data_IF_058053767723
#
_entry.id   IF_058053767723
#
_cell.length_a   1.000
_cell.length_b   1.000
_cell.length_c   1.000
_cell.angle_alpha   90.00
_cell.angle_beta   90.00
_cell.angle_gamma   90.00
#
_symmetry.space_group_name_H-M   'P 1'
#
loop_
_entity.id
_entity.type
_entity.pdbx_description
1 polymer ?
#
# COMPACT_ATOMS: atom_id res chain seq x y z
N UNK A 1 -18.32 14.31 -15.87
CA UNK A 1 -16.83 14.98 -15.91
C UNK A 1 -16.09 13.76 -16.43
N UNK A 2 -15.35 13.78 -17.25
CA UNK A 2 -14.13 12.93 -17.78
C UNK A 2 -13.27 12.66 -16.37
N UNK A 3 -12.74 11.69 -16.28
CA UNK A 3 -11.63 11.27 -15.27
C UNK A 3 -10.23 11.95 -15.96
N UNK A 4 -9.88 12.89 -15.12
CA UNK A 4 -8.73 13.50 -15.31
C UNK A 4 -7.63 12.60 -15.95
N UNK A 5 -7.57 11.38 -15.51
CA UNK A 5 -6.43 10.26 -16.00
C UNK A 5 -6.45 9.89 -17.32
N UNK A 6 -7.62 9.93 -17.97
CA UNK A 6 -7.70 9.53 -19.31
C UNK A 6 -7.63 10.85 -20.43
N UNK A 7 -7.13 11.89 -19.87
CA UNK A 7 -7.14 13.00 -20.37
C UNK A 7 -5.50 13.78 -21.24
N UNK A 8 -4.88 13.88 -19.68
CA UNK A 8 -3.42 13.82 -20.07
C UNK A 8 -2.52 13.18 -18.51
N UNK A 9 -1.16 13.52 -18.86
CA UNK A 9 -0.42 12.73 -17.96
C UNK A 9 -0.20 14.26 -16.54
N UNK A 10 -0.28 13.76 -15.50
CA UNK A 10 -0.74 14.55 -13.83
C UNK A 10 0.01 15.86 -13.94
N UNK A 11 1.31 15.56 -14.67
CA UNK A 11 2.33 17.10 -15.18
C UNK A 11 1.91 17.84 -15.70
N UNK A 12 0.92 17.29 -16.80
CA UNK A 12 0.38 18.62 -17.59
C UNK A 12 -0.93 18.86 -17.52
N UNK A 13 -1.29 17.55 -16.92
CA UNK A 13 -3.09 17.68 -16.19
C UNK A 13 -3.22 19.28 -15.46
N UNK A 14 -2.44 19.15 -14.82
CA UNK A 14 -2.40 20.09 -13.58
C UNK A 14 -1.16 21.71 -13.60
N UNK A 15 -1.70 22.37 -14.72
CA UNK A 15 -1.08 23.28 -15.71
C UNK A 15 -1.40 24.34 -14.24
N UNK A 16 -0.97 25.87 -14.54
CA UNK A 16 -1.28 26.86 -13.50
C UNK A 16 -2.65 27.24 -13.76
N UNK A 17 -3.70 27.05 -14.74
CA UNK A 17 -5.40 27.37 -14.88
C UNK A 17 -5.57 26.77 -14.45
N UNK A 18 -5.79 25.06 -14.43
CA UNK A 18 -6.14 23.96 -13.62
C UNK A 18 -5.85 23.91 -12.37
N UNK A 19 -4.22 24.25 -11.82
CA UNK A 19 -4.56 24.05 -10.39
C UNK A 19 -5.14 25.34 -9.52
N UNK A 20 -4.82 26.14 -10.09
CA UNK A 20 -5.69 27.47 -9.19
C UNK A 20 -7.02 27.06 -9.14
N UNK A 21 -7.62 26.70 -10.35
CA UNK A 21 -9.07 26.19 -10.36
C UNK A 21 -8.98 25.45 -9.29
N UNK A 22 -8.65 24.12 -9.28
CA UNK A 22 -8.38 23.05 -8.12
C UNK A 22 -8.52 23.87 -7.10
N UNK A 23 -7.73 24.42 -6.97
CA UNK A 23 -6.83 24.97 -5.62
C UNK A 23 -8.04 25.97 -5.05
N UNK A 24 -9.07 27.07 -5.28
CA UNK A 24 -9.68 27.86 -5.22
C UNK A 24 -10.88 27.16 -5.28
N UNK A 25 -11.22 26.14 -5.62
CA UNK A 25 -12.73 25.59 -5.52
C UNK A 25 -12.85 24.80 -4.19
N UNK A 26 -14.08 25.66 -3.77
CA UNK A 26 -14.74 25.03 -1.70
C UNK A 26 -15.02 24.15 -2.14
N UNK A 27 -15.69 23.17 -3.12
CA UNK A 27 -16.24 22.07 -3.12
C UNK A 27 -15.00 21.39 -3.08
N UNK A 28 -14.05 21.41 -4.04
CA UNK A 28 -12.59 20.75 -4.16
C UNK A 28 -11.91 20.48 -3.03
N UNK A 29 -11.82 21.43 -1.96
CA UNK A 29 -11.22 21.99 -0.69
C UNK A 29 -11.76 21.12 0.26
N UNK A 30 -13.47 20.99 0.34
CA UNK A 30 -14.41 20.01 1.20
C UNK A 30 -13.98 18.61 1.01
N UNK A 31 -14.15 18.77 -0.30
CA UNK A 31 -14.09 17.18 -0.44
C UNK A 31 -12.66 16.62 0.13
N UNK A 32 -11.60 17.26 -0.40
CA UNK A 32 -10.17 16.62 0.03
C UNK A 32 -10.05 16.92 1.65
N UNK A 33 -10.59 17.98 2.28
CA UNK A 33 -10.66 18.24 3.34
C UNK A 33 -10.92 16.68 4.56
N UNK A 34 -12.28 16.54 4.16
CA UNK A 34 -13.15 15.42 4.46
C UNK A 34 -12.22 13.93 4.09
N UNK A 35 -11.67 13.59 3.31
CA UNK A 35 -11.03 12.61 2.92
C UNK A 35 -9.84 12.97 3.51
N UNK A 36 -9.03 13.90 3.62
CA UNK A 36 -7.75 13.88 5.12
C UNK A 36 -7.89 13.45 6.42
N UNK A 37 -9.39 14.60 6.86
CA UNK A 37 -9.38 14.16 8.15
C UNK A 37 -9.82 12.12 8.03
N UNK A 38 -10.52 11.87 7.11
CA UNK A 38 -10.73 10.40 6.87
C UNK A 38 -9.89 9.30 7.75
N UNK A 39 -8.78 10.09 6.43
CA UNK A 39 -7.23 8.89 6.29
C UNK A 39 -6.37 8.85 7.53
N UNK A 40 -6.54 10.26 8.37
CA UNK A 40 -6.15 10.35 9.92
C UNK A 40 -6.65 9.66 10.79
N UNK A 41 -7.78 9.40 10.93
CA UNK A 41 -8.77 8.52 11.11
C UNK A 41 -8.10 7.13 10.92
N UNK A 42 -7.91 6.79 10.33
CA UNK A 42 -7.55 5.20 9.80
C UNK A 42 -5.71 5.02 9.93
N UNK A 43 -5.14 6.48 10.46
CA UNK A 43 -4.42 6.43 10.50
C UNK A 43 -3.85 6.36 12.34
N UNK A 44 -4.85 7.03 13.04
CA UNK A 44 -5.30 6.75 14.50
C UNK A 44 -3.93 6.73 14.82
N UNK A 45 -2.93 7.97 14.31
CA UNK A 45 -1.49 8.66 15.09
C UNK A 45 -1.90 9.23 16.72
N UNK A 46 -1.00 8.59 17.71
CA UNK A 46 -2.04 9.07 18.99
C UNK A 46 -0.28 9.76 19.71
N UNK A 47 0.34 10.82 18.63
CA UNK A 47 1.29 11.70 19.09
C UNK A 47 1.86 12.24 17.50
N UNK A 48 2.89 13.54 17.80
CA UNK A 48 3.21 14.44 16.93
C UNK A 48 4.17 12.96 15.94
N UNK A 49 3.90 13.32 14.68
CA UNK A 49 4.66 12.25 13.84
C UNK A 49 4.96 13.24 12.57
N UNK A 50 6.19 12.33 11.99
CA UNK A 50 6.51 12.96 10.81
C UNK A 50 6.08 11.82 9.75
N UNK A 51 5.54 13.14 8.86
CA UNK A 51 4.96 12.34 7.78
C UNK A 51 4.94 12.74 6.07
N UNK A 52 4.68 11.57 5.69
CA UNK A 52 4.88 11.81 4.54
C UNK A 52 3.42 11.93 3.69
N UNK A 53 3.60 13.28 3.02
CA UNK A 53 2.65 13.26 2.14
C UNK A 53 2.43 13.26 0.21
N UNK A 54 1.96 12.03 -0.38
CA UNK A 54 2.20 11.79 -1.31
C UNK A 54 1.33 11.99 -2.52
N UNK A 55 1.72 13.03 -3.69
CA UNK A 55 1.08 13.94 -4.16
C UNK A 55 0.56 14.98 -3.31
N UNK A 56 1.22 15.36 -2.48
CA UNK A 56 0.68 16.80 -2.32
C UNK A 56 0.07 17.75 -2.46
N UNK A 57 0.04 17.75 -3.86
CA UNK A 57 -1.11 18.84 -4.43
C UNK A 57 -0.34 20.43 -4.07
N UNK A 58 -1.24 20.84 -4.01
CA UNK A 58 -1.43 22.38 -3.60
C UNK A 58 -1.42 22.72 -2.14
N UNK A 59 -1.06 21.27 -1.34
CA UNK A 59 -0.89 21.01 0.25
C UNK A 59 -2.33 21.19 0.88
N UNK A 60 -3.14 20.94 0.61
CA UNK A 60 -4.59 20.84 1.14
C UNK A 60 -4.52 20.14 2.13
N UNK A 61 -3.84 18.53 1.72
CA UNK A 61 -3.78 17.75 2.78
C UNK A 61 -2.61 18.08 4.09
N UNK A 62 -1.68 18.73 3.63
CA UNK A 62 -0.72 18.95 4.13
C UNK A 62 -1.02 20.21 5.69
N UNK A 63 -1.44 20.81 5.18
CA UNK A 63 -2.34 22.22 6.22
C UNK A 63 -3.14 21.46 7.25
N UNK A 64 -4.00 20.38 6.77
CA UNK A 64 -4.40 19.33 7.97
C UNK A 64 -3.74 19.18 8.85
N UNK A 65 -2.57 18.45 8.38
CA UNK A 65 -1.90 17.61 9.61
C UNK A 65 -0.76 18.25 10.07
N UNK A 66 -0.69 19.95 9.41
CA UNK A 66 -0.29 20.78 10.60
C UNK A 66 -1.55 21.45 11.29
N UNK A 67 -2.21 21.46 11.18
CA UNK A 67 -3.62 21.91 12.33
C UNK A 67 -4.31 20.85 12.80
N UNK A 68 -3.75 19.75 13.11
CA UNK A 68 -4.03 18.31 14.32
C UNK A 68 -3.84 18.81 15.33
N UNK A 69 -4.69 19.23 16.44
CA UNK A 69 -4.61 19.44 17.56
C UNK A 69 -3.80 18.75 18.51
N UNK A 70 -2.95 18.93 19.78
CA UNK A 70 -2.27 17.99 20.59
C UNK A 70 -3.03 16.90 21.25
N UNK A 71 -4.18 17.51 21.41
CA UNK A 71 -5.04 15.85 22.22
C UNK A 71 -5.98 15.18 21.06
N UNK A 72 -5.62 16.12 20.11
CA UNK A 72 -5.70 14.50 18.91
C UNK A 72 -4.61 14.13 18.28
N UNK A 73 -3.30 14.03 18.83
CA UNK A 73 -2.17 13.56 18.56
C UNK A 73 -0.93 14.42 17.28
N UNK A 74 -1.17 15.63 17.18
CA UNK A 74 -0.63 16.65 16.81
C UNK A 74 0.30 17.93 17.35
N UNK A 75 0.51 18.77 16.35
CA UNK A 75 0.90 19.40 14.96
C UNK A 75 1.51 17.81 14.45
N UNK A 76 1.52 17.63 13.02
CA UNK A 76 2.31 16.56 12.36
C UNK A 76 3.46 17.75 11.61
N UNK A 77 4.10 17.12 11.24
CA UNK A 77 5.53 17.33 10.52
C UNK A 77 5.71 16.87 9.27
N UNK A 78 5.36 17.54 8.15
CA UNK A 78 5.25 16.84 6.86
C UNK A 78 5.85 17.12 5.96
N UNK A 79 6.18 16.03 5.17
CA UNK A 79 7.25 16.27 3.54
C UNK A 79 6.32 16.06 2.71
N UNK A 80 6.21 16.64 1.50
CA UNK A 80 4.74 16.92 0.64
C UNK A 80 5.92 16.32 -0.57
N UNK A 81 5.34 15.53 -1.68
CA UNK A 81 5.88 14.92 -2.50
C UNK A 81 5.01 15.20 -3.84
N UNK A 82 4.93 15.86 -5.07
CA UNK A 82 3.87 16.14 -6.35
C UNK A 82 5.06 15.89 -7.21
N UNK A 83 4.36 15.86 -8.39
CA UNK A 83 5.05 15.85 -9.79
C UNK A 83 4.48 17.08 -10.37
N UNK A 84 3.68 18.31 -10.46
CA UNK A 84 3.57 19.19 -10.59
C UNK A 84 4.09 20.30 -10.21
N UNK A 85 4.88 20.58 -10.69
CA UNK A 85 5.49 22.32 -10.66
C UNK A 85 4.38 23.53 -10.11
N UNK A 86 3.63 22.82 -10.60
CA UNK A 86 2.11 24.45 -10.50
C UNK A 86 1.26 23.98 -9.44
N UNK A 87 0.89 22.88 -9.49
CA UNK A 87 0.96 22.53 -7.85
C UNK A 87 1.37 23.07 -6.71
N UNK A 88 2.62 22.40 -7.02
CA UNK A 88 3.51 22.47 -5.71
C UNK A 88 3.68 24.78 -6.08
N UNK A 89 3.74 25.32 -6.83
CA UNK A 89 3.80 26.66 -6.46
C UNK A 89 2.92 27.27 -5.96
N UNK A 90 1.47 26.71 -6.32
CA UNK A 90 0.07 27.08 -5.69
C UNK A 90 0.88 26.77 -3.78
N UNK A 91 0.42 25.88 -3.75
CA UNK A 91 0.92 25.36 -2.41
C UNK A 91 2.05 26.51 -1.55
N UNK A 92 3.37 27.17 -2.36
CA UNK A 92 4.01 28.22 -1.69
C UNK A 92 3.36 29.18 -1.56
N UNK A 93 2.63 29.68 -2.73
CA UNK A 93 2.07 31.25 -2.56
C UNK A 93 0.65 31.00 -1.13
N UNK A 94 0.52 29.72 -0.50
CA UNK A 94 -0.43 30.03 0.35
C UNK A 94 0.57 29.72 1.59
N UNK A 95 1.86 29.74 1.93
CA UNK A 95 2.73 29.45 3.25
C UNK A 95 2.22 28.52 3.93
N UNK A 96 2.35 27.40 3.19
CA UNK A 96 2.26 26.22 3.90
C UNK A 96 3.37 25.82 4.81
N UNK A 97 3.26 24.88 6.01
CA UNK A 97 4.50 24.46 6.91
C UNK A 97 5.35 23.57 6.61
N UNK A 98 4.62 22.63 5.36
CA UNK A 98 5.57 21.47 5.06
C UNK A 98 6.56 21.59 4.16
N UNK A 99 7.98 20.79 4.13
CA UNK A 99 8.61 21.15 3.07
C UNK A 99 8.07 20.38 1.80
N UNK A 100 8.40 20.48 1.08
CA UNK A 100 8.11 20.34 -0.56
C UNK A 100 9.39 19.30 -1.46
N UNK A 101 8.87 18.84 -1.97
CA UNK A 101 9.62 18.54 -3.16
C UNK A 101 8.99 18.10 -4.91
N UNK A 102 9.34 18.77 -5.62
CA UNK A 102 8.74 17.88 -6.89
C UNK A 102 9.47 16.56 -7.61
N UNK A 103 8.80 15.96 -7.33
CA UNK A 103 9.08 14.52 -7.73
C UNK A 103 7.88 13.29 -8.17
N UNK A 104 8.51 12.71 -9.20
CA UNK A 104 7.45 11.57 -9.69
C UNK A 104 7.40 10.18 -8.92
N UNK A 105 6.37 10.00 -7.99
CA UNK A 105 5.78 8.78 -7.23
C UNK A 105 6.23 7.51 -7.62
N UNK A 106 6.40 7.27 -9.31
CA UNK A 106 6.37 5.82 -9.80
C UNK A 106 7.80 5.58 -9.97
N UNK A 107 8.63 6.80 -9.96
CA UNK A 107 10.37 6.34 -9.60
C UNK A 107 10.57 6.03 -7.98
N UNK A 108 9.76 6.15 -7.62
CA UNK A 108 10.17 5.25 -5.73
C UNK A 108 9.96 6.95 -4.97
N UNK A 109 9.96 5.99 -3.62
CA UNK A 109 10.42 7.36 -2.99
C UNK A 109 11.68 7.76 -2.16
N UNK A 110 12.57 9.14 -2.53
CA UNK A 110 13.41 9.39 -2.33
C UNK A 110 14.34 9.66 -0.84
N UNK A 111 13.82 8.94 -0.35
CA UNK A 111 13.84 9.24 1.33
C UNK A 111 15.08 7.69 2.32
N UNK A 112 15.59 7.89 3.18
CA UNK A 112 16.23 7.15 4.02
C UNK A 112 15.21 6.20 4.30
N UNK A 113 16.01 4.50 4.59
CA UNK A 113 15.03 3.51 5.41
C UNK A 113 14.54 4.06 6.75
N UNK A 114 13.24 4.00 6.89
CA UNK A 114 12.49 4.31 8.28
C UNK A 114 12.96 5.80 8.52
N UNK A 115 12.52 6.14 7.82
CA UNK A 115 12.42 7.98 7.64
C UNK A 115 10.89 8.17 8.49
N UNK A 116 10.20 7.95 8.59
CA UNK A 116 8.85 8.37 8.70
C UNK A 116 8.19 7.26 9.24
N UNK A 117 7.35 7.97 10.42
CA UNK A 117 6.75 7.43 11.26
C UNK A 117 4.83 7.15 10.39
N UNK A 118 4.51 7.92 9.54
CA UNK A 118 3.38 7.57 8.85
C UNK A 118 3.42 7.92 7.61
N UNK A 119 2.61 7.78 6.38
CA UNK A 119 2.06 8.50 5.23
C UNK A 119 0.99 9.02 4.93
N UNK A 120 0.24 9.88 4.41
CA UNK A 120 -0.92 9.98 3.61
C UNK A 120 -1.06 10.15 2.04
N UNK A 121 -1.83 9.34 1.60
CA UNK A 121 -1.70 9.98 0.52
C UNK A 121 -3.41 10.24 -0.64
N UNK A 122 -4.05 11.48 -1.02
CA UNK A 122 -4.98 11.71 -1.31
C UNK A 122 -5.35 11.83 -2.51
N UNK A 123 -6.10 10.91 -3.45
CA UNK A 123 -6.30 11.10 -4.78
C UNK A 123 -5.26 11.21 -5.54
N UNK A 124 -4.19 10.42 -5.46
CA UNK A 124 -2.91 10.62 -6.36
C UNK A 124 -2.30 9.19 -6.99
N UNK A 125 -2.20 7.89 -5.80
CA UNK A 125 -1.65 6.80 -6.69
C UNK A 125 -2.57 6.31 -7.37
N UNK A 126 -4.06 6.53 -7.70
CA UNK A 126 -4.29 5.96 -9.39
C UNK A 126 -3.82 6.26 -10.63
N UNK A 127 -2.76 7.38 -10.68
CA UNK A 127 -2.06 7.98 -11.34
C UNK A 127 -1.14 7.23 -11.93
N UNK A 128 -0.37 6.72 -10.95
CA UNK A 128 0.22 5.20 -11.10
C UNK A 128 0.18 4.09 -12.33
N UNK A 129 -1.34 4.25 -12.36
CA UNK A 129 -1.58 2.88 -13.54
C UNK A 129 -2.13 3.45 -14.89
N UNK A 130 -1.75 5.00 -14.88
CA UNK A 130 -1.43 5.76 -16.15
C UNK A 130 -0.34 5.34 -16.44
N UNK A 131 -0.06 4.66 -17.96
CA UNK A 131 1.83 4.69 -18.70
C UNK A 131 1.46 5.54 -19.61
N UNK A 132 2.26 6.52 -19.55
CA UNK A 132 2.34 7.33 -21.16
C UNK A 132 3.08 6.74 -22.41
N UNK A 133 4.30 5.56 -21.78
CA UNK A 133 4.98 4.93 -22.82
C UNK A 133 4.91 3.45 -22.28
N UNK A 134 5.42 3.21 -23.41
CA UNK A 134 5.28 1.37 -24.05
C UNK A 134 6.36 0.67 -23.39
N UNK A 135 7.39 1.54 -22.62
CA UNK A 135 8.55 1.57 -22.35
C UNK A 135 8.58 1.39 -20.81
N UNK A 136 7.07 2.15 -19.98
CA UNK A 136 7.50 2.00 -18.28
C UNK A 136 6.03 1.22 -18.28
N UNK A 137 5.23 0.56 -17.51
CA UNK A 137 4.80 -0.40 -17.24
C UNK A 137 4.16 0.15 -15.74
N UNK A 138 2.52 -0.16 -15.75
CA UNK A 138 1.87 0.41 -14.36
C UNK A 138 2.16 -0.77 -13.57
N UNK A 139 2.23 -2.22 -13.50
CA UNK A 139 3.10 -2.37 -12.79
C UNK A 139 4.56 -2.51 -12.08
N UNK A 140 5.52 -1.77 -13.01
CA UNK A 140 6.95 -1.33 -12.54
C UNK A 140 6.76 -0.14 -11.77
N UNK A 141 5.60 0.86 -12.40
CA UNK A 141 5.61 2.07 -11.56
C UNK A 141 5.64 1.56 -9.67
N UNK A 142 3.74 0.98 -9.95
CA UNK A 142 3.03 0.47 -8.50
C UNK A 142 4.23 0.10 -7.62
N UNK A 143 4.79 -1.12 -8.44
CA UNK A 143 6.40 -1.95 -7.45
C UNK A 143 7.39 -0.57 -6.86
N UNK A 144 8.13 0.33 -7.65
CA UNK A 144 9.04 0.92 -7.27
C UNK A 144 8.09 1.92 -6.34
N UNK A 145 7.22 2.28 -6.66
CA UNK A 145 6.31 3.50 -5.29
C UNK A 145 6.18 2.60 -4.11
N UNK A 146 5.34 1.30 -4.08
CA UNK A 146 5.41 0.89 -2.58
C UNK A 146 6.77 0.23 -2.15
N UNK A 147 7.85 -0.44 -2.95
CA UNK A 147 8.92 -0.75 -2.48
C UNK A 147 9.60 0.60 -1.77
N UNK A 148 9.72 1.45 -2.22
CA UNK A 148 10.46 2.99 -1.93
C UNK A 148 9.57 3.30 -0.25
N UNK A 149 7.99 3.17 -0.46
CA UNK A 149 7.07 3.68 0.44
C UNK A 149 7.44 2.49 1.83
N UNK A 150 7.62 1.40 1.47
CA UNK A 150 7.50 0.29 2.55
C UNK A 150 9.01 0.57 2.87
N UNK A 151 9.88 0.93 2.46
CA UNK A 151 11.78 1.30 3.16
C UNK A 151 11.43 2.51 3.81
N UNK A 152 10.88 3.52 3.47
CA UNK A 152 10.77 4.76 4.05
C UNK A 152 10.13 4.89 5.10
N UNK A 153 9.15 4.15 5.54
CA UNK A 153 8.36 4.16 6.71
C UNK A 153 9.08 3.14 8.20
N UNK A 154 9.02 3.44 9.27
CA UNK A 154 9.76 2.75 10.15
C UNK A 154 8.61 1.49 10.28
N UNK A 155 9.40 0.58 10.93
CA UNK A 155 8.72 -0.61 11.24
C UNK A 155 7.48 -0.29 12.31
N UNK A 156 6.37 -0.83 11.73
CA UNK A 156 5.26 -0.54 12.79
C UNK A 156 4.13 0.48 12.05
N UNK A 157 5.16 1.33 11.44
CA UNK A 157 4.68 2.98 10.50
C UNK A 157 2.84 2.27 9.67
N UNK A 158 2.40 3.54 9.32
CA UNK A 158 1.27 3.14 8.54
C UNK A 158 1.12 4.01 7.50
N UNK A 159 0.11 3.27 6.68
CA UNK A 159 0.46 4.35 5.57
C UNK A 159 -1.58 4.14 5.10
N UNK A 160 -1.69 5.40 4.57
CA UNK A 160 -3.39 5.45 4.06
C UNK A 160 -3.68 6.36 2.94
N UNK A 161 -3.27 5.63 1.72
CA UNK A 161 -4.05 6.37 0.46
C UNK A 161 -5.61 6.00 0.10
N UNK A 162 -5.88 7.50 -0.09
CA UNK A 162 -7.50 7.33 -0.59
C UNK A 162 -6.84 7.39 -2.34
N UNK A 163 -7.72 6.55 -2.91
CA UNK A 163 -7.89 6.51 -4.69
C UNK A 163 -8.94 6.37 -5.02
N UNK A 164 -9.36 6.70 -6.63
CA UNK A 164 -10.43 6.30 -7.46
C UNK A 164 -10.10 5.34 -8.71
N UNK A 165 -10.32 4.13 -7.90
CA UNK A 165 -9.90 2.85 -9.14
C UNK A 165 -11.10 3.26 -10.36
N UNK A 166 -10.70 2.42 -11.59
CA UNK A 166 -10.87 2.78 -12.77
C UNK A 166 -11.99 1.43 -12.95
N UNK A 167 -11.50 0.66 -12.28
CA UNK A 167 -12.34 -0.55 -11.93
C UNK A 167 -11.79 -1.54 -11.19
N UNK A 168 -12.35 -2.75 -10.74
CA UNK A 168 -11.78 -3.97 -10.01
C UNK A 168 -10.24 -4.59 -10.13
N UNK A 169 -10.14 -4.33 -11.49
CA UNK A 169 -8.51 -5.24 -12.00
C UNK A 169 -7.30 -4.16 -11.37
N UNK A 170 -8.08 -2.58 -11.38
CA UNK A 170 -6.74 -1.52 -11.05
C UNK A 170 -6.95 -1.76 -9.17
N UNK A 171 -8.32 -1.26 -9.00
CA UNK A 171 -7.82 -2.11 -7.79
C UNK A 171 -7.16 -2.85 -6.63
N UNK A 172 -7.31 -3.73 -7.54
CA UNK A 172 -6.63 -5.36 -7.53
C UNK A 172 -4.95 -5.17 -7.47
N UNK A 173 -4.40 -4.36 -8.81
CA UNK A 173 -3.04 -4.21 -9.19
C UNK A 173 -2.94 -3.34 -8.10
N UNK A 174 -3.08 -2.55 -8.04
CA UNK A 174 -2.44 -1.70 -6.54
C UNK A 174 -2.40 -2.35 -5.28
N UNK A 175 -3.26 -2.73 -4.78
CA UNK A 175 -3.12 -3.72 -3.27
C UNK A 175 -2.24 -5.17 -3.62
N UNK A 176 -2.00 -5.24 -5.09
CA UNK A 176 -1.30 -6.42 -4.69
C UNK A 176 0.02 -5.87 -4.88
N UNK A 177 0.16 -4.92 -5.60
CA UNK A 177 1.77 -4.41 -5.77
C UNK A 177 2.08 -3.80 -3.94
N UNK A 178 1.12 -3.77 -3.43
CA UNK A 178 1.33 -2.89 -1.46
C UNK A 178 2.03 -4.26 -1.09
N UNK A 179 1.09 -5.24 -0.91
CA UNK A 179 1.27 -6.66 -0.17
C UNK A 179 2.88 -7.47 -1.08
N UNK A 180 2.87 -7.17 -1.97
CA UNK A 180 4.58 -7.92 -2.51
C UNK A 180 5.36 -6.75 -2.18
N UNK A 181 5.15 -5.66 -1.82
CA UNK A 181 6.62 -4.96 -1.29
C UNK A 181 6.43 -5.31 0.39
N UNK A 182 5.44 -6.17 0.72
CA UNK A 182 5.64 -6.67 2.25
C UNK A 182 4.83 -5.81 3.29
N UNK A 183 3.67 -4.74 2.88
CA UNK A 183 2.42 -4.44 3.66
C UNK A 183 1.82 -5.18 3.87
N UNK A 184 1.32 -5.11 4.87
CA UNK A 184 -0.30 -5.79 5.35
C UNK A 184 -1.22 -4.54 4.94
N UNK A 185 -2.21 -5.17 4.24
CA UNK A 185 -2.66 -4.39 3.16
C UNK A 185 -4.45 -4.60 3.34
N UNK A 186 -5.44 -3.78 3.55
CA UNK A 186 -6.83 -3.70 3.52
C UNK A 186 -7.16 -2.76 2.85
N UNK A 187 -8.49 -3.06 2.39
CA UNK A 187 -9.22 -1.80 1.64
C UNK A 187 -10.94 -1.51 2.19
N UNK A 188 -10.75 -0.39 2.68
CA UNK A 188 -12.15 0.23 3.17
C UNK A 188 -12.66 1.02 2.19
N UNK A 189 -14.22 0.64 2.29
CA UNK A 189 -15.00 1.39 1.20
C UNK A 189 -15.94 2.24 2.11
N UNK A 190 -15.97 3.66 1.98
CA UNK A 190 -16.90 4.44 2.69
C UNK A 190 -18.24 4.94 1.57
N UNK A 191 -19.59 4.91 2.20
CA UNK A 191 -20.60 5.05 1.03
C UNK A 191 -20.64 3.73 -0.22
N UNK A 192 -20.54 2.88 0.38
CA UNK A 192 -20.54 1.68 -0.69
C UNK A 192 -22.25 2.04 -1.84
N UNK A 193 -21.69 1.52 -3.21
CA UNK A 193 -22.57 1.71 -3.99
C UNK A 193 -23.40 3.23 -4.23
N UNK A 194 -22.77 4.28 -3.41
CA UNK A 194 -23.50 5.63 -4.02
C UNK A 194 -22.50 5.92 -4.99
N UNK A 195 -22.76 7.02 -5.67
CA UNK A 195 -21.69 7.72 -6.44
C UNK A 195 -20.49 8.83 -5.55
N UNK A 196 -20.69 8.87 -4.14
CA UNK A 196 -19.88 9.56 -3.18
C UNK A 196 -18.54 8.66 -2.83
N UNK A 197 -18.77 7.18 -3.07
CA UNK A 197 -17.69 5.85 -2.99
C UNK A 197 -16.28 6.89 -2.74
N UNK A 198 -16.03 6.58 -1.56
CA UNK A 198 -14.36 6.62 -1.17
C UNK A 198 -13.87 5.45 -1.10
N UNK A 199 -12.39 4.76 -1.61
CA UNK A 199 -11.83 3.71 -1.44
C UNK A 199 -10.59 4.04 -0.85
N UNK A 200 -10.44 3.74 0.66
CA UNK A 200 -8.78 3.80 0.56
C UNK A 200 -8.50 2.62 0.87
N UNK A 201 -6.89 2.48 0.55
CA UNK A 201 -6.12 1.31 1.04
C UNK A 201 -5.51 1.51 2.39
N UNK A 202 -5.07 0.90 3.64
CA UNK A 202 -4.85 0.85 4.39
C UNK A 202 -3.69 0.08 4.80
N UNK A 203 -2.39 0.51 5.21
CA UNK A 203 -1.59 -0.52 5.10
C UNK A 203 -0.42 -0.31 6.32
N UNK A 204 0.04 -1.43 6.38
CA UNK A 204 0.96 -1.90 8.14
C UNK A 204 2.34 -2.39 7.14
N UNK A 205 3.81 -1.83 8.12
CA UNK A 205 5.10 -1.97 8.00
C UNK A 205 4.95 -3.41 8.81
N UNK A 206 5.89 -4.47 8.48
CA UNK A 206 6.50 -5.77 9.30
C UNK A 206 5.11 -6.48 9.39
N UNK A 207 4.07 -6.71 8.87
CA UNK A 207 3.08 -7.65 8.23
C UNK A 207 3.73 -8.68 9.22
N UNK A 208 2.64 -8.93 10.35
CA UNK A 208 2.19 -9.78 11.52
C UNK A 208 0.75 -10.36 11.94
N UNK A 209 -0.10 -10.53 11.12
CA UNK A 209 -1.67 -10.49 11.15
C UNK A 209 -2.17 -8.75 11.14
N UNK A 210 -2.33 -8.79 10.00
CA UNK A 210 -3.36 -7.51 10.27
C UNK A 210 -4.70 -7.36 10.90
N UNK A 211 -5.01 -8.12 11.43
CA UNK A 211 -6.63 -8.70 12.10
C UNK A 211 -6.12 -7.56 13.18
N UNK A 212 -5.43 -7.57 13.91
CA UNK A 212 -4.89 -6.56 15.48
C UNK A 212 -5.32 -5.35 14.86
N UNK A 213 -4.30 -4.94 13.74
CA UNK A 213 -4.54 -3.17 13.39
C UNK A 213 -6.11 -3.33 12.82
N UNK A 214 -6.30 -3.37 12.30
CA UNK A 214 -7.67 -3.30 11.45
C UNK A 214 -8.97 -4.20 11.71
N UNK A 215 -8.85 -5.29 13.16
CA UNK A 215 -9.78 -5.64 13.39
C UNK A 215 -10.55 -4.69 14.57
N UNK A 216 -10.17 -3.49 14.65
CA UNK A 216 -11.04 -2.61 15.29
C UNK A 216 -11.73 -1.40 14.19
N UNK A 217 -11.38 -1.69 12.81
CA UNK A 217 -12.08 -0.74 11.90
C UNK A 217 -13.03 -1.77 11.22
N UNK A 218 -14.08 -1.22 11.24
CA UNK A 218 -15.49 -2.23 10.74
C UNK A 218 -15.18 -1.55 9.59
N UNK A 219 -15.99 -2.29 8.49
CA UNK A 219 -15.51 -2.34 6.99
C UNK A 219 -14.59 -2.32 6.15
N UNK A 220 -13.52 -3.52 7.16
CA UNK A 220 -12.08 -3.02 6.13
C UNK A 220 -11.49 -4.45 5.90
N UNK A 221 -11.70 -4.85 4.73
CA UNK A 221 -11.86 -5.73 3.33
C UNK A 221 -10.05 -6.10 3.80
N UNK A 222 -9.97 -7.12 4.32
CA UNK A 222 -8.40 -7.50 4.40
C UNK A 222 -8.33 -8.26 3.60
N UNK A 223 -6.79 -7.74 3.03
CA UNK A 223 -6.52 -8.33 1.41
C UNK A 223 -5.02 -8.66 1.50
N UNK A 224 -4.89 -10.10 1.69
CA UNK A 224 -3.65 -10.83 1.43
C UNK A 224 -3.38 -10.94 2.79
N UNK A 225 -4.49 -11.59 3.81
CA UNK A 225 -3.91 -12.12 4.81
C UNK A 225 -3.16 -13.47 4.45
N UNK A 226 -1.76 -13.62 4.93
CA UNK A 226 -1.40 -14.36 4.55
C UNK A 226 -2.10 -15.45 6.29
N UNK A 227 -3.31 -15.35 5.53
CA UNK A 227 -3.68 -17.37 5.42
C UNK A 227 -2.60 -18.09 5.23
N UNK A 228 -1.67 -18.39 5.77
CA UNK A 228 -1.40 -19.70 6.57
C UNK A 228 -2.15 -19.13 7.50
N UNK A 229 -3.59 -19.76 6.93
CA UNK A 229 -3.83 -21.37 7.57
C UNK A 229 -2.59 -22.41 7.95
N UNK A 230 -1.91 -21.99 9.10
CA UNK A 230 -2.22 -23.00 10.20
C UNK A 230 -3.20 -23.69 9.77
N UNK A 231 -3.22 -24.60 8.87
CA UNK A 231 -4.07 -25.72 8.64
C UNK A 231 -3.39 -26.79 10.06
N UNK A 232 -3.97 -26.42 10.99
CA UNK A 232 -4.02 -27.23 11.68
C UNK A 232 -4.36 -28.61 11.32
N UNK A 233 -3.80 -29.58 10.40
CA UNK A 233 -4.40 -30.55 9.75
C UNK A 233 -3.21 -30.54 8.58
N UNK A 234 -1.86 -29.90 8.10
CA UNK A 234 -1.39 -30.35 7.16
C UNK A 234 -0.20 -30.64 7.75
N UNK A 235 0.35 -31.99 8.47
CA UNK A 235 1.41 -32.77 9.18
C UNK A 235 2.20 -32.49 7.82
N UNK A 236 3.00 -31.82 7.92
CA UNK A 236 4.79 -31.55 7.32
C UNK A 236 5.20 -32.72 7.04
N UNK A 237 5.38 -33.77 5.83
CA UNK A 237 5.44 -35.46 5.66
C UNK A 237 7.03 -35.07 6.50
N UNK A 238 7.54 -35.96 7.33
CA UNK A 238 8.50 -35.97 7.75
C UNK A 238 9.27 -36.92 7.41
N UNK A 239 10.93 -35.93 7.00
CA UNK A 239 11.99 -36.72 5.99
C UNK A 239 11.81 -37.54 6.71
N UNK A 240 11.91 -38.84 6.02
CA UNK A 240 12.10 -40.09 6.64
C UNK A 240 11.15 -41.20 7.18
N UNK A 241 9.90 -40.93 7.27
CA UNK A 241 8.35 -40.95 6.57
C UNK A 241 8.36 -41.60 5.79
N UNK A 242 7.39 -42.88 6.26
CA UNK A 242 6.80 -44.12 5.03
C UNK A 242 6.46 -43.73 3.92
N UNK A 243 5.10 -42.19 4.21
CA UNK A 243 5.03 -41.65 3.03
C UNK A 243 6.17 -41.31 2.39
N UNK A 244 6.56 -40.22 2.80
CA UNK A 244 8.01 -39.63 2.48
C UNK A 244 9.20 -40.51 1.44
N UNK A 245 9.15 -41.82 1.68
CA UNK A 245 9.63 -42.79 1.30
C UNK A 245 9.64 -43.05 0.07
N UNK A 246 7.29 -43.34 -0.03
CA UNK A 246 7.02 -43.89 -1.14
C UNK A 246 7.15 -42.61 -2.20
N UNK A 247 6.61 -41.43 -2.04
CA UNK A 247 6.59 -40.59 -2.72
C UNK A 247 7.86 -40.27 -3.61
N UNK A 248 9.41 -40.57 -2.72
CA UNK A 248 10.47 -40.26 -3.29
C UNK A 248 10.48 -41.82 -4.50
N UNK A 249 10.47 -42.73 -3.72
CA UNK A 249 10.32 -43.84 -4.61
C UNK A 249 9.63 -43.82 -6.44
N UNK A 250 8.11 -43.47 -6.06
CA UNK A 250 7.63 -42.93 -6.96
C UNK A 250 8.15 -41.55 -8.29
N UNK A 251 9.15 -40.82 -7.71
CA UNK A 251 9.38 -39.79 -8.52
C UNK A 251 10.68 -40.46 -9.38
N UNK A 252 11.55 -41.45 -8.56
CA UNK A 252 12.50 -41.96 -9.25
C UNK A 252 12.21 -43.15 -9.85
N UNK A 253 11.09 -43.80 -10.15
CA UNK A 253 10.42 -44.92 -11.09
C UNK A 253 9.74 -44.05 -12.21
N UNK A 254 9.37 -42.81 -11.63
CA UNK A 254 8.91 -42.16 -13.53
C UNK A 254 9.91 -41.47 -14.22
N UNK A 255 11.02 -41.17 -13.37
CA UNK A 255 12.42 -41.19 -13.95
C UNK A 255 13.32 -42.51 -14.76
N UNK A 256 12.93 -43.17 -14.91
CA UNK A 256 13.44 -44.62 -14.94
C UNK A 256 14.29 -45.13 -14.33
N UNK A 257 14.36 -44.90 -12.99
CA UNK A 257 15.59 -45.05 -12.31
C UNK A 257 15.48 -46.93 -11.48
N UNK A 258 16.37 -47.49 -11.37
CA UNK A 258 16.07 -49.01 -10.28
C UNK A 258 16.00 -48.50 -9.08
N UNK A 259 14.58 -48.80 -8.31
CA UNK A 259 14.50 -48.45 -6.80
C UNK A 259 13.53 -49.75 -6.86
N UNK A 260 14.37 -49.88 -5.29
CA UNK A 260 13.97 -50.80 -4.27
C UNK A 260 12.97 -51.41 -3.94
N UNK A 261 12.59 -52.77 -4.26
CA UNK A 261 10.90 -52.93 -3.90
C UNK A 261 10.72 -52.31 -2.30
N UNK A 262 9.06 -51.96 -1.90
CA UNK A 262 8.48 -51.96 -0.78
C UNK A 262 8.46 -52.96 -0.11
N UNK A 263 8.96 -53.22 1.42
CA UNK A 263 8.58 -53.89 2.43
C UNK A 263 7.73 -53.62 3.50
N UNK A 264 7.53 -54.55 4.36
CA UNK A 264 6.40 -54.24 5.58
C UNK A 264 7.28 -53.54 6.79
N UNK A 265 8.47 -53.48 6.44
CA UNK A 265 10.05 -52.75 7.68
C UNK A 265 9.99 -51.50 6.83
N UNK A 266 9.01 -50.89 5.50
CA UNK A 266 9.81 -49.33 4.68
C UNK A 266 9.25 -48.04 6.15
N UNK A 267 10.57 -47.53 6.28
CA UNK A 267 10.00 -45.97 6.95
C UNK A 267 10.32 -46.62 8.76
N UNK A 268 10.48 -47.84 9.14
CA UNK A 268 10.22 -48.21 10.61
C UNK A 268 12.20 -47.78 11.08
N UNK A 269 12.05 -47.25 12.48
CA UNK A 269 13.15 -46.87 13.06
C UNK A 269 13.71 -48.55 13.39
N UNK A 270 14.92 -48.96 13.01
CA UNK A 270 15.48 -50.17 13.38
C UNK A 270 15.97 -49.89 14.61
N UNK A 271 15.73 -50.77 15.80
CA UNK A 271 15.63 -51.28 16.67
C UNK A 271 17.41 -51.29 17.38
N UNK A 272 18.76 -50.53 17.82
CA UNK A 272 19.95 -50.77 17.70
C UNK A 272 20.21 -52.13 18.78
N UNK A 273 20.34 -53.32 18.56
CA UNK A 273 20.75 -53.93 18.99
C UNK A 273 22.22 -53.95 19.47
N UNK A 274 22.06 -53.44 21.09
CA UNK A 274 23.63 -54.01 21.49
C UNK A 274 23.58 -55.19 22.24
#
# INVERSE_FOLDING_TARGET
MSRPEDSLPPDLFYNDTESRKYTTSSRIKNIQASMTHRALELLDLTFPSLILDVGCGSGLSGEILSDVPPDEGGPHVWVGMDISSSMLAQALDRDVEGDMLLADIGQGVPFRAGSFDAAISISAIQWLCNAESSDVSPDGRLKRFFDGLYASLRRGGRAVCQFYPKNSQQRSMISNAAIKAGFGAGILEDDPDTKSLKVYLVLTVGGGDITGTVGGLADVDVQGARRKERKRGVEREKKGSKAWIMRKKGQMEAKGKVVKATSKYTGRKRKIAF
#
